data_IF_596096172687
#
_entry.id   IF_596096172687
#
_cell.length_a   1.000
_cell.length_b   1.000
_cell.length_c   1.000
_cell.angle_alpha   90.00
_cell.angle_beta   90.00
_cell.angle_gamma   90.00
#
_symmetry.space_group_name_H-M   'P 1'
#
loop_
_entity.id
_entity.type
_entity.pdbx_description
1 polymer ?
#
# COMPACT_ATOMS: atom_id res chain seq x y z
N UNK A 1 27.66 -4.46 -36.23
CA UNK A 1 27.09 -3.36 -35.19
C UNK A 1 25.24 -2.99 -35.47
N UNK A 2 24.93 -3.22 -36.97
CA UNK A 2 23.14 -3.58 -37.06
C UNK A 2 22.88 -5.02 -36.42
N UNK A 3 23.74 -6.08 -36.49
CA UNK A 3 23.28 -7.10 -35.99
C UNK A 3 23.61 -7.77 -34.30
N UNK A 4 24.64 -6.65 -33.70
CA UNK A 4 24.17 -7.19 -32.44
C UNK A 4 22.55 -6.36 -31.74
N UNK A 5 22.44 -5.27 -32.16
CA UNK A 5 20.60 -5.09 -31.75
C UNK A 5 19.98 -6.24 -32.53
N UNK A 6 20.11 -6.33 -33.56
CA UNK A 6 18.92 -7.12 -33.19
C UNK A 6 19.12 -8.71 -32.41
N UNK A 7 19.87 -8.62 -31.88
CA UNK A 7 20.68 -9.74 -30.92
C UNK A 7 20.55 -9.75 -29.88
N UNK A 8 20.37 -8.31 -29.54
CA UNK A 8 19.40 -7.88 -28.26
C UNK A 8 18.19 -7.93 -27.82
N UNK A 9 17.46 -7.29 -29.15
CA UNK A 9 15.89 -7.50 -29.60
C UNK A 9 15.36 -8.77 -29.27
N UNK A 10 15.80 -10.20 -30.05
CA UNK A 10 15.84 -10.85 -29.85
C UNK A 10 15.86 -11.75 -28.74
N UNK A 11 17.18 -11.44 -27.54
CA UNK A 11 17.17 -11.86 -26.20
C UNK A 11 16.02 -11.45 -25.45
N UNK A 12 15.89 -9.92 -25.40
CA UNK A 12 14.64 -9.43 -24.58
C UNK A 12 13.36 -10.07 -24.63
N UNK A 13 12.99 -10.38 -26.34
CA UNK A 13 11.83 -11.30 -26.73
C UNK A 13 11.74 -12.55 -25.86
N UNK A 14 12.81 -13.68 -25.34
CA UNK A 14 12.62 -14.59 -24.85
C UNK A 14 12.91 -14.19 -23.24
N UNK A 15 12.50 -13.90 -22.66
CA UNK A 15 12.13 -13.00 -21.38
C UNK A 15 10.96 -12.85 -20.93
N UNK A 16 10.12 -13.53 -21.12
CA UNK A 16 8.66 -13.11 -20.28
C UNK A 16 8.56 -12.93 -18.91
N UNK A 17 9.01 -11.51 -18.87
CA UNK A 17 9.47 -10.61 -17.65
C UNK A 17 8.61 -9.94 -17.33
N UNK A 18 8.12 -9.90 -16.50
CA UNK A 18 6.90 -8.72 -15.93
C UNK A 18 7.66 -7.71 -15.07
N UNK A 19 7.00 -6.44 -15.26
CA UNK A 19 7.65 -5.42 -14.11
C UNK A 19 6.82 -5.09 -13.43
N UNK A 20 7.11 -4.76 -11.86
CA UNK A 20 5.81 -3.97 -10.95
C UNK A 20 6.82 -2.68 -10.89
N UNK A 21 5.94 -1.65 -10.38
CA UNK A 21 6.77 -0.38 -10.01
C UNK A 21 6.10 -0.54 -8.56
N UNK A 22 6.79 0.12 -7.48
CA UNK A 22 6.80 0.76 -6.28
C UNK A 22 6.25 2.24 -6.43
N UNK A 23 5.39 2.53 -5.44
CA UNK A 23 5.25 4.03 -5.36
C UNK A 23 5.28 4.35 -4.05
N UNK A 24 5.85 5.71 -3.37
CA UNK A 24 5.52 6.11 -2.14
C UNK A 24 5.00 7.04 -1.89
N UNK A 25 3.74 7.77 -2.06
CA UNK A 25 3.32 9.59 -1.82
C UNK A 25 3.62 10.07 -0.65
N UNK A 26 4.90 10.70 -1.48
CA UNK A 26 5.56 11.85 -0.51
C UNK A 26 5.44 13.06 -1.12
N UNK A 27 5.26 13.69 0.59
CA UNK A 27 5.69 14.98 0.58
C UNK A 27 7.07 15.58 1.03
N UNK A 28 8.33 16.06 0.37
CA UNK A 28 9.39 15.94 0.77
C UNK A 28 9.73 17.60 0.07
N UNK A 29 10.81 18.44 0.60
CA UNK A 29 10.88 19.71 0.00
C UNK A 29 12.29 19.00 -1.07
N UNK A 30 11.62 20.00 -2.43
CA UNK A 30 13.21 20.03 -3.14
C UNK A 30 14.23 20.91 -3.04
N UNK A 31 15.36 20.36 -3.71
CA UNK A 31 16.58 21.22 -3.58
C UNK A 31 16.18 22.67 -3.20
N UNK A 32 15.25 23.80 -3.73
CA UNK A 32 14.78 24.81 -2.85
C UNK A 32 14.51 25.04 -1.68
N UNK A 33 14.04 24.07 -1.10
CA UNK A 33 13.26 24.11 -0.06
C UNK A 33 11.42 24.04 0.09
N UNK A 34 11.22 23.98 -1.81
CA UNK A 34 9.92 23.78 -1.87
C UNK A 34 8.73 23.09 -0.99
N UNK A 35 8.33 22.72 -0.45
CA UNK A 35 6.94 21.36 -0.27
C UNK A 35 5.93 21.14 -0.87
N UNK A 36 5.72 20.74 -1.67
CA UNK A 36 4.49 20.51 -2.29
C UNK A 36 3.33 20.65 -1.08
N UNK A 37 1.96 20.82 -2.01
CA UNK A 37 0.38 20.98 -1.21
C UNK A 37 0.35 19.32 -1.64
N UNK A 38 -0.82 18.70 -0.62
CA UNK A 38 -1.40 17.72 -0.54
C UNK A 38 -1.83 17.35 -2.15
N UNK A 39 -2.36 18.69 -2.54
CA UNK A 39 -3.36 18.35 -3.95
C UNK A 39 -2.30 18.53 -5.16
N UNK A 40 -1.17 18.74 -5.20
CA UNK A 40 0.17 18.70 -6.23
C UNK A 40 1.04 17.45 -5.61
N UNK A 41 1.13 16.59 -4.81
CA UNK A 41 1.63 15.73 -4.25
C UNK A 41 0.92 14.22 -5.28
N UNK A 42 -0.15 14.13 -4.77
CA UNK A 42 -1.61 13.29 -4.80
C UNK A 42 -1.24 13.75 -6.84
N UNK A 43 -1.33 15.04 -7.44
CA UNK A 43 -1.53 15.23 -8.86
C UNK A 43 0.24 14.48 -9.11
N UNK A 44 1.03 14.71 -8.98
CA UNK A 44 2.36 14.26 -9.48
C UNK A 44 2.11 12.58 -9.24
N UNK A 45 1.74 12.23 -8.05
CA UNK A 45 1.49 10.55 -7.73
C UNK A 45 1.03 10.05 -9.07
N UNK A 46 -0.34 10.37 -9.54
CA UNK A 46 -1.06 9.66 -10.69
C UNK A 46 -0.81 10.35 -12.12
N UNK A 47 0.24 11.15 -11.99
CA UNK A 47 0.72 11.48 -13.56
C UNK A 47 1.73 10.41 -13.71
N UNK A 48 2.45 9.98 -12.46
CA UNK A 48 3.70 8.96 -12.26
C UNK A 48 2.57 7.39 -12.79
N UNK A 49 1.33 7.06 -12.05
CA UNK A 49 1.13 5.52 -12.50
C UNK A 49 0.86 5.68 -13.81
N UNK A 50 -0.36 7.09 -14.69
CA UNK A 50 -0.36 7.20 -15.65
C UNK A 50 0.94 6.88 -16.75
N UNK A 51 1.95 7.42 -16.52
CA UNK A 51 2.89 7.32 -17.03
C UNK A 51 3.67 5.57 -16.93
N UNK A 52 3.42 4.82 -15.69
CA UNK A 52 3.62 3.37 -15.47
C UNK A 52 2.82 2.74 -16.17
N UNK A 53 1.63 2.87 -16.64
CA UNK A 53 0.26 2.25 -17.25
C UNK A 53 1.19 2.09 -18.35
N UNK A 54 1.41 3.73 -19.50
CA UNK A 54 1.55 3.71 -20.80
C UNK A 54 3.36 2.84 -21.21
N UNK A 55 3.70 2.77 -19.84
CA UNK A 55 5.19 1.88 -19.83
C UNK A 55 4.57 0.15 -20.09
N UNK A 56 3.72 -0.03 -19.38
CA UNK A 56 3.61 -1.42 -19.46
C UNK A 56 4.22 -2.29 -18.56
N UNK A 57 4.13 -1.31 -17.56
CA UNK A 57 4.63 -1.76 -15.85
C UNK A 57 3.12 -2.32 -15.51
N UNK A 58 3.39 -4.07 -15.04
CA UNK A 58 2.16 -4.81 -14.03
C UNK A 58 1.54 -4.36 -13.12
N UNK A 59 1.97 -3.94 -12.25
CA UNK A 59 1.25 -3.94 -10.88
C UNK A 59 1.81 -2.32 -10.05
N UNK A 60 1.36 -1.88 -10.26
CA UNK A 60 1.41 -0.65 -9.33
C UNK A 60 1.40 -0.70 -8.05
N UNK A 61 2.69 -1.05 -6.90
CA UNK A 61 2.42 -1.16 -5.89
C UNK A 61 2.17 0.35 -4.66
N UNK A 62 1.47 0.61 -4.09
CA UNK A 62 1.41 1.54 -2.95
C UNK A 62 1.38 1.39 -1.40
N UNK A 63 3.20 2.34 -1.04
CA UNK A 63 3.54 2.26 0.22
C UNK A 63 2.16 3.13 1.10
N UNK A 64 2.09 2.22 2.04
CA UNK A 64 0.59 2.66 3.31
C UNK A 64 1.57 3.03 4.66
N UNK A 65 1.47 3.91 5.08
CA UNK A 65 2.34 4.22 6.08
C UNK A 65 0.83 5.61 7.54
N UNK A 66 -0.07 4.57 7.87
CA UNK A 66 -0.98 5.15 8.80
C UNK A 66 0.13 5.76 10.11
N UNK A 67 -0.98 6.84 9.80
CA UNK A 67 -0.35 8.54 10.78
C UNK A 67 1.12 9.22 10.98
N UNK A 68 1.85 8.28 9.93
CA UNK A 68 3.28 8.08 9.80
C UNK A 68 3.71 10.01 9.87
N UNK A 69 3.23 10.77 9.26
CA UNK A 69 3.21 12.29 9.21
C UNK A 69 3.24 12.85 10.29
N UNK A 70 2.44 12.68 11.23
CA UNK A 70 2.89 12.81 12.69
C UNK A 70 4.12 12.20 13.72
N UNK A 71 4.28 11.05 12.62
CA UNK A 71 5.47 10.62 13.56
C UNK A 71 6.87 11.28 12.91
N UNK A 72 6.91 11.42 12.06
CA UNK A 72 7.63 11.70 11.06
C UNK A 72 8.02 13.26 10.99
N UNK A 73 7.00 14.65 11.44
CA UNK A 73 7.24 15.25 11.77
C UNK A 73 7.96 16.01 13.43
N UNK A 74 7.64 14.49 14.26
CA UNK A 74 7.99 14.57 15.33
C UNK A 74 9.24 14.11 15.33
N UNK A 75 10.04 13.02 14.36
CA UNK A 75 10.99 12.59 14.23
C UNK A 75 11.99 13.66 13.65
N UNK A 76 13.30 13.63 14.32
CA UNK A 76 14.90 14.73 14.03
C UNK A 76 15.15 14.03 13.07
N UNK A 77 15.33 12.68 12.96
CA UNK A 77 15.78 11.51 11.46
C UNK A 77 14.76 11.05 10.67
N UNK A 78 15.15 11.15 9.60
CA UNK A 78 14.12 10.86 8.61
C UNK A 78 13.78 9.33 8.84
N UNK A 79 12.26 9.35 7.94
CA UNK A 79 12.00 7.91 8.44
C UNK A 79 12.18 6.84 7.61
N UNK A 80 12.95 7.14 6.07
CA UNK A 80 13.49 6.99 5.36
C UNK A 80 15.19 7.91 5.08
N UNK A 81 16.21 6.70 5.20
CA UNK A 81 17.56 7.47 5.21
C UNK A 81 17.54 8.26 3.85
N UNK A 82 18.25 9.20 4.13
CA UNK A 82 18.63 10.57 3.05
C UNK A 82 17.24 11.05 2.46
N UNK A 83 16.24 10.72 2.80
CA UNK A 83 14.72 11.27 2.26
C UNK A 83 14.21 11.94 3.31
N UNK A 84 14.53 13.71 3.78
CA UNK A 84 13.49 14.26 4.14
C UNK A 84 12.23 14.74 3.81
N UNK A 85 11.49 14.55 4.99
CA UNK A 85 10.16 14.82 4.69
C UNK A 85 9.12 13.84 4.70
N UNK A 86 7.95 13.55 4.35
CA UNK A 86 6.79 12.84 4.68
C UNK A 86 6.94 11.76 3.42
N UNK A 87 6.82 9.96 3.83
CA UNK A 87 6.39 9.40 2.71
C UNK A 87 6.04 8.35 3.28
N UNK A 88 5.12 7.51 2.25
CA UNK A 88 3.89 6.69 2.58
C UNK A 88 2.52 7.17 2.91
N UNK A 89 2.21 8.67 2.62
CA UNK A 89 0.83 8.82 2.72
C UNK A 89 -0.24 8.74 2.74
N UNK A 90 -0.27 7.28 2.08
CA UNK A 90 -1.62 6.48 1.75
C UNK A 90 -2.15 6.07 2.66
N UNK A 91 -2.98 6.58 3.41
CA UNK A 91 -3.93 6.56 4.25
C UNK A 91 -5.45 5.37 4.31
N UNK A 92 -5.76 6.22 3.04
CA UNK A 92 -6.92 5.15 2.35
C UNK A 92 -6.64 4.88 1.02
N UNK A 93 -6.31 3.41 1.03
CA UNK A 93 -5.89 2.50 0.05
C UNK A 93 -6.71 2.90 -1.18
N UNK A 94 -7.87 1.99 -0.53
CA UNK A 94 -8.98 1.15 -1.95
C UNK A 94 -9.65 2.78 -2.69
N UNK A 95 -9.52 3.87 -1.75
CA UNK A 95 -9.95 5.07 -2.86
C UNK A 95 -9.12 5.97 -3.58
N UNK A 96 -7.26 5.66 -3.22
CA UNK A 96 -6.41 5.43 -4.28
C UNK A 96 -6.15 5.07 -5.50
N UNK A 97 -6.53 3.38 -4.90
CA UNK A 97 -6.70 2.57 -5.64
C UNK A 97 -7.77 2.49 -6.97
N UNK A 98 -8.97 3.26 -6.77
CA UNK A 98 -9.98 3.22 -7.29
C UNK A 98 -10.03 4.40 -8.23
N UNK A 99 -8.87 5.61 -7.60
CA UNK A 99 -8.61 6.83 -8.79
C UNK A 99 -7.47 6.31 -9.81
N UNK A 100 -6.61 5.39 -9.14
CA UNK A 100 -5.65 4.76 -10.43
C UNK A 100 -6.80 4.03 -11.05
N UNK A 101 -7.26 3.06 -11.03
CA UNK A 101 -8.21 2.07 -11.88
C UNK A 101 -8.84 3.08 -12.90
N UNK A 102 -9.36 4.30 -12.41
CA UNK A 102 -10.12 5.10 -13.56
C UNK A 102 -9.57 6.03 -14.56
N UNK A 103 -7.79 6.22 -14.15
CA UNK A 103 -6.79 7.30 -14.93
C UNK A 103 -6.03 6.46 -15.94
N UNK A 104 -6.44 4.89 -15.58
CA UNK A 104 -4.99 3.75 -16.32
C UNK A 104 -5.92 3.03 -16.81
N UNK A 105 -5.39 1.98 -17.80
CA UNK A 105 -6.24 1.23 -18.72
C UNK A 105 -5.43 -0.54 -18.54
N UNK A 106 -4.91 -0.35 -18.41
CA UNK A 106 -3.99 -2.16 -18.34
C UNK A 106 -3.28 -2.46 -16.76
N UNK A 107 -2.59 -1.38 -15.83
CA UNK A 107 -1.90 -1.20 -14.91
C UNK A 107 -2.71 -1.79 -13.60
N UNK A 108 -2.38 -3.03 -13.49
CA UNK A 108 -3.02 -3.93 -11.98
C UNK A 108 -2.57 -3.00 -10.53
N UNK A 109 -3.84 -2.80 -9.34
CA UNK A 109 -3.22 -1.69 -8.57
C UNK A 109 -2.97 -2.67 -7.81
N UNK A 110 -1.70 -2.72 -6.45
CA UNK A 110 -1.33 -3.29 -4.97
C UNK A 110 -1.20 -2.39 -3.69
N UNK A 111 -1.47 -2.87 -2.70
CA UNK A 111 -0.93 -2.34 -1.74
C UNK A 111 0.23 -2.83 -1.06
N UNK A 112 0.75 -2.24 -0.68
CA UNK A 112 2.21 -2.65 -0.30
C UNK A 112 2.85 -1.60 1.29
N UNK A 113 2.13 -2.12 2.76
CA UNK A 113 1.16 -2.98 2.65
C UNK A 113 0.17 -2.18 3.21
N UNK A 114 -0.79 -2.82 3.41
CA UNK A 114 -2.23 -2.45 4.33
C UNK A 114 -1.78 -2.90 5.85
N UNK A 115 -1.79 -2.06 6.72
CA UNK A 115 -2.14 -2.50 8.44
C UNK A 115 -3.10 -3.04 8.90
N UNK A 116 -3.41 -4.29 9.05
CA UNK A 116 -4.79 -4.75 9.64
C UNK A 116 -4.97 -4.85 10.94
N UNK A 117 -4.02 -3.93 11.73
CA UNK A 117 -4.04 -3.83 12.93
C UNK A 117 -4.38 -2.12 12.95
N UNK A 118 -4.45 -1.64 11.93
CA UNK A 118 -5.04 -0.36 12.30
C UNK A 118 -6.04 0.11 11.80
N UNK A 119 -6.34 1.32 11.62
CA UNK A 119 -7.93 1.82 11.05
C UNK A 119 -9.47 1.20 10.73
N UNK A 120 -9.45 0.32 12.24
CA UNK A 120 -10.27 -0.01 12.30
C UNK A 120 -10.54 -1.11 12.40
N UNK A 121 -8.96 -2.34 12.45
CA UNK A 121 -8.69 -3.75 12.57
C UNK A 121 -9.32 -4.03 10.77
N UNK A 122 -9.22 -5.76 11.50
CA UNK A 122 -9.30 -6.64 9.82
C UNK A 122 -10.87 -6.57 9.56
N UNK A 123 -12.03 -6.11 10.26
CA UNK A 123 -13.84 -6.53 9.80
C UNK A 123 -13.39 -4.99 8.77
N UNK A 124 -13.37 -3.85 9.91
CA UNK A 124 -13.32 -2.44 8.67
C UNK A 124 -12.28 -2.56 7.14
N UNK A 125 -11.33 -3.22 7.15
CA UNK A 125 -10.42 -3.81 6.06
C UNK A 125 -11.02 -4.40 4.80
N UNK A 126 -11.75 -5.49 5.42
CA UNK A 126 -12.39 -6.86 4.95
C UNK A 126 -13.88 -5.82 4.20
N UNK A 127 -14.29 -4.93 5.00
CA UNK A 127 -15.78 -4.40 4.28
C UNK A 127 -15.23 -3.61 3.33
N UNK A 128 -13.98 -2.43 3.48
CA UNK A 128 -13.82 -1.49 2.54
C UNK A 128 -13.14 -2.20 1.41
N UNK A 129 -12.53 -3.15 1.28
CA UNK A 129 -12.35 -4.05 0.40
C UNK A 129 -13.20 -4.68 -0.54
N UNK A 130 -13.83 -5.18 0.06
CA UNK A 130 -15.60 -6.48 -0.23
C UNK A 130 -16.38 -4.59 -1.09
N UNK A 131 -16.72 -3.68 -0.27
CA UNK A 131 -17.04 -2.33 -1.04
C UNK A 131 -16.11 -2.07 -2.30
N UNK A 132 -15.41 -2.17 -2.54
CA UNK A 132 -14.30 -1.72 -3.37
C UNK A 132 -14.67 -2.67 -4.52
N UNK A 133 -14.29 -3.86 -4.20
CA UNK A 133 -14.73 -5.11 -5.08
C UNK A 133 -16.14 -5.13 -5.89
N UNK A 134 -16.95 -4.89 -4.96
CA UNK A 134 -18.67 -4.73 -5.50
C UNK A 134 -18.51 -3.36 -6.69
N UNK A 135 -18.01 -2.40 -6.15
CA UNK A 135 -18.30 -1.05 -7.26
C UNK A 135 -17.48 -1.30 -8.45
N UNK A 136 -15.78 -2.02 -8.14
CA UNK A 136 -14.81 -2.03 -9.05
C UNK A 136 -15.42 -3.47 -10.37
N UNK A 137 -16.39 -4.27 -9.92
CA UNK A 137 -17.27 -5.39 -10.62
C UNK A 137 -18.35 -4.93 -11.41
N UNK A 138 -18.92 -3.51 -11.19
CA UNK A 138 -20.38 -3.27 -11.94
C UNK A 138 -19.59 -2.77 -13.27
N UNK A 139 -18.69 -3.08 -13.73
CA UNK A 139 -18.04 -3.10 -15.39
C UNK A 139 -17.77 -3.86 -15.63
N UNK A 140 -18.45 -5.15 -16.67
CA UNK A 140 -18.21 -6.07 -16.82
C UNK A 140 -16.76 -6.58 -17.69
N UNK A 141 -16.41 -5.01 -18.26
CA UNK A 141 -15.28 -4.81 -19.22
C UNK A 141 -14.04 -4.56 -18.18
N UNK A 142 -13.92 -4.73 -16.74
CA UNK A 142 -12.95 -4.04 -16.09
C UNK A 142 -12.29 -5.52 -15.38
N UNK A 143 -11.09 -5.70 -15.55
CA UNK A 143 -10.53 -7.44 -15.82
C UNK A 143 -9.60 -7.31 -14.96
N UNK A 144 -8.86 -6.01 -14.49
CA UNK A 144 -7.89 -6.00 -13.30
C UNK A 144 -7.86 -6.48 -12.21
N UNK A 145 -6.38 -6.54 -11.44
CA UNK A 145 -7.17 -7.41 -10.02
C UNK A 145 -6.46 -6.11 -9.08
N UNK A 146 -7.19 -6.21 -8.28
CA UNK A 146 -6.59 -5.58 -6.72
C UNK A 146 -5.82 -6.75 -6.03
N UNK A 147 -4.65 -6.19 -5.39
CA UNK A 147 -3.91 -6.38 -4.90
C UNK A 147 -3.30 -6.81 -3.86
N UNK A 148 -3.83 -7.19 -2.70
CA UNK A 148 -3.90 -6.90 -1.39
C UNK A 148 -2.48 -7.14 -0.45
N UNK A 149 -2.05 -6.69 -0.40
CA UNK A 149 -0.03 -6.84 0.52
C UNK A 149 -0.98 -6.42 1.87
N UNK A 150 -0.77 -7.20 2.86
CA UNK A 150 -1.22 -6.93 4.60
C UNK A 150 0.12 -7.14 5.34
N UNK A 151 -0.06 -6.63 6.69
CA UNK A 151 1.06 -6.65 7.40
C UNK A 151 0.29 -6.16 8.78
N UNK A 152 1.40 -6.61 9.99
CA UNK A 152 0.78 -6.01 11.68
C UNK A 152 1.31 -4.97 11.56
N UNK A 153 1.73 -3.88 10.95
CA UNK A 153 2.07 -2.85 10.22
C UNK A 153 3.41 -2.33 10.88
N UNK A 154 4.59 -1.44 9.90
CA UNK A 154 5.94 -1.42 10.64
C UNK A 154 6.26 -1.09 11.90
N UNK A 155 5.51 0.15 11.99
CA UNK A 155 5.54 1.07 13.13
C UNK A 155 4.83 0.95 14.13
N UNK A 156 5.37 1.23 15.32
CA UNK A 156 4.38 0.37 16.99
C UNK A 156 3.73 1.64 16.56
N UNK A 157 3.53 2.62 16.59
CA UNK A 157 2.66 4.27 16.70
C UNK A 157 1.18 3.68 15.77
N UNK A 158 1.43 2.77 14.94
CA UNK A 158 0.67 2.53 13.67
C UNK A 158 -0.94 2.08 14.43
N UNK A 159 -0.82 0.81 15.46
CA UNK A 159 -1.45 0.39 16.75
C UNK A 159 -2.08 0.64 17.48
N UNK A 160 -0.94 1.59 18.07
CA UNK A 160 -1.09 2.29 19.49
C UNK A 160 -2.53 2.79 19.94
N UNK A 161 -3.54 3.32 19.03
CA UNK A 161 -4.05 4.70 18.98
C UNK A 161 -5.62 3.78 19.19
N UNK A 162 -5.24 2.39 18.48
CA UNK A 162 -6.34 1.63 18.33
C UNK A 162 -6.48 0.36 19.96
N UNK A 163 -5.47 0.76 20.63
CA UNK A 163 -5.16 -0.24 22.09
C UNK A 163 -4.57 -0.96 21.91
N UNK A 164 -3.58 -1.15 20.35
CA UNK A 164 -2.49 -2.32 20.86
C UNK A 164 -1.93 -2.16 21.09
N UNK A 165 -1.44 -2.35 22.43
CA UNK A 165 0.12 -2.02 23.42
C UNK A 165 -0.26 -2.67 24.08
N UNK A 166 1.61 -3.21 24.49
CA UNK A 166 1.77 -3.70 26.00
C UNK A 166 1.19 -3.15 27.21
N UNK A 167 0.35 -3.88 28.36
CA UNK A 167 -0.19 -3.39 29.46
C UNK A 167 0.62 -3.39 30.85
N UNK A 168 1.82 -4.20 30.48
CA UNK A 168 2.43 -4.34 31.43
C UNK A 168 4.05 -5.49 31.14
N UNK A 169 4.64 -4.86 32.08
CA UNK A 169 5.98 -5.02 31.74
C UNK A 169 6.25 -6.63 31.48
N UNK A 170 5.41 -7.53 31.76
CA UNK A 170 5.51 -9.02 31.28
C UNK A 170 4.88 -9.18 30.20
N UNK A 171 4.24 -8.95 29.78
CA UNK A 171 3.07 -8.52 28.27
C UNK A 171 3.93 -7.88 27.66
N UNK A 172 5.40 -6.69 28.12
CA UNK A 172 5.93 -5.91 26.74
C UNK A 172 7.06 -6.65 26.38
N UNK A 173 7.44 -7.45 27.64
CA UNK A 173 8.87 -8.67 27.13
C UNK A 173 8.53 -9.93 26.39
N UNK A 174 6.94 -10.25 26.06
CA UNK A 174 6.37 -10.92 25.41
C UNK A 174 5.70 -10.88 24.20
N UNK A 175 6.09 -9.08 23.67
CA UNK A 175 4.98 -8.20 23.07
C UNK A 175 5.23 -8.95 21.42
N UNK A 176 6.80 -9.01 21.05
CA UNK A 176 6.80 -9.28 19.65
C UNK A 176 6.18 -10.91 19.33
N UNK A 177 5.91 -11.64 20.26
CA UNK A 177 4.91 -13.18 20.19
C UNK A 177 3.98 -12.79 19.82
N UNK A 178 3.48 -12.05 21.01
CA UNK A 178 1.81 -11.86 21.13
C UNK A 178 1.54 -10.52 19.83
N UNK A 179 2.39 -9.94 19.47
CA UNK A 179 1.67 -9.34 18.25
C UNK A 179 1.59 -9.79 17.13
N UNK A 180 2.43 -10.90 16.63
CA UNK A 180 2.39 -12.07 15.86
C UNK A 180 1.21 -12.80 15.57
N UNK A 181 0.91 -13.47 17.27
CA UNK A 181 -0.57 -14.13 17.11
C UNK A 181 -1.90 -12.73 17.17
N UNK A 182 -1.44 -11.55 17.68
CA UNK A 182 -2.53 -10.69 17.16
C UNK A 182 -2.83 -10.67 15.38
N UNK A 183 -1.58 -10.62 15.26
CA UNK A 183 -1.70 -10.34 13.49
C UNK A 183 -2.58 -11.75 12.95
N UNK A 184 -1.54 -12.78 13.54
CA UNK A 184 -2.73 -13.97 12.37
C UNK A 184 -3.79 -13.90 12.77
N UNK A 185 -4.93 -13.95 14.10
CA UNK A 185 -5.54 -13.78 14.18
C UNK A 185 -6.47 -13.08 13.30
N UNK A 186 -5.72 -11.69 13.86
CA UNK A 186 -6.78 -10.55 12.37
C UNK A 186 -6.26 -10.85 11.25
N UNK A 187 -5.62 -11.62 10.70
CA UNK A 187 -5.96 -11.99 9.13
C UNK A 187 -6.41 -13.19 8.77
N UNK A 188 -6.56 -14.25 9.63
CA UNK A 188 -7.45 -14.90 9.69
C UNK A 188 -8.83 -14.53 9.38
N UNK A 189 -9.31 -13.38 10.59
CA UNK A 189 -10.54 -12.76 10.53
C UNK A 189 -10.81 -12.15 9.45
N UNK A 190 -9.77 -11.24 8.85
CA UNK A 190 -10.23 -10.37 7.33
C UNK A 190 -10.44 -11.29 6.12
N UNK A 191 -9.28 -12.52 5.71
CA UNK A 191 -9.44 -13.15 4.63
C UNK A 191 -11.29 -14.46 4.90
N UNK A 192 -11.52 -14.66 5.98
CA UNK A 192 -12.54 -15.19 6.15
C UNK A 192 -14.16 -14.27 5.86
N UNK A 193 -13.65 -13.22 6.07
CA UNK A 193 -14.52 -11.88 5.79
C UNK A 193 -14.89 -11.87 4.23
N UNK A 194 -13.84 -11.74 4.00
CA UNK A 194 -13.51 -11.38 2.44
C UNK A 194 -13.88 -12.81 1.51
N UNK A 195 -13.62 -13.88 2.37
CA UNK A 195 -14.34 -15.29 1.67
C UNK A 195 -15.83 -15.23 1.95
N UNK A 196 -16.49 -14.25 2.66
CA UNK A 196 -17.97 -14.45 2.45
C UNK A 196 -18.30 -15.23 3.85
N UNK A 197 -17.83 -15.41 4.55
CA UNK A 197 -18.22 -16.34 5.63
C UNK A 197 -18.95 -15.89 7.11
N UNK A 198 -19.79 -15.79 7.88
CA UNK A 198 -20.22 -15.42 8.82
C UNK A 198 -19.27 -15.79 10.31
N UNK A 199 -18.83 -14.78 10.79
CA UNK A 199 -18.32 -15.15 11.97
C UNK A 199 -18.96 -14.42 13.43
N UNK A 200 -18.41 -15.75 13.94
CA UNK A 200 -19.50 -15.65 15.66
C UNK A 200 -18.34 -15.34 16.64
N UNK A 201 -18.83 -13.68 17.13
CA UNK A 201 -17.84 -13.80 18.75
C UNK A 201 -18.20 -14.67 20.19
N UNK A 202 -18.77 -15.46 19.23
CA UNK A 202 -18.96 -16.75 20.34
C UNK A 202 -18.03 -17.95 21.02
#
# INVERSE_FOLDING_TARGET
MVDECARFETILESFDMDFDIFFSISQTPDTSGYTPSENEMFANFFEQVEMADELGFGVAWVAQAHLSTEVQKKNSKPVVPHYPGEVGLCTAFVQVAQQMFTRTKNIEVGSAVMCLLANGGPIAHAERVGSFLALHGINPDESRKLHIGFSAGRFEFMARPYGIIPRDIVVEAAWPALRGQIFAEASEIFLRLLNGEVISTK
#
